data_IF_061571523653
#
_entry.id   IF_061571523653
#
_cell.length_a   1.000
_cell.length_b   1.000
_cell.length_c   1.000
_cell.angle_alpha   90.00
_cell.angle_beta   90.00
_cell.angle_gamma   90.00
#
_symmetry.space_group_name_H-M   'P 1'
#
loop_
_entity.id
_entity.type
_entity.pdbx_description
1 polymer ?
#
# COMPACT_ATOMS: atom_id res chain seq x y z
N UNK A 1 -35.66 -7.27 9.08
CA UNK A 1 -34.89 -7.03 7.67
C UNK A 1 -33.87 -6.19 7.03
N UNK A 2 -32.82 -6.87 6.97
CA UNK A 2 -31.72 -6.44 6.63
C UNK A 2 -30.80 -7.05 6.69
N UNK A 3 -31.09 -8.35 5.83
CA UNK A 3 -30.22 -9.22 4.83
C UNK A 3 -30.30 -9.37 3.56
N UNK A 4 -29.47 -8.39 3.34
CA UNK A 4 -29.57 -8.44 1.60
C UNK A 4 -28.47 -7.04 1.21
N UNK A 5 -27.17 -7.10 1.13
CA UNK A 5 -26.68 -6.71 0.12
C UNK A 5 -24.59 -7.05 0.43
N UNK A 6 -24.39 -8.63 0.59
CA UNK A 6 -23.27 -8.69 0.55
C UNK A 6 -22.80 -8.86 -1.29
N UNK A 7 -23.22 -7.64 -1.65
CA UNK A 7 -22.95 -7.10 -3.01
C UNK A 7 -21.06 -7.42 -3.53
N UNK A 8 -21.67 -8.73 -4.42
CA UNK A 8 -20.01 -9.59 -4.75
C UNK A 8 -19.29 -8.21 -5.70
N UNK A 9 -18.30 -8.55 -4.49
CA UNK A 9 -16.86 -7.85 -5.25
C UNK A 9 -16.84 -7.46 -6.38
N UNK A 10 -16.73 -6.02 -6.86
CA UNK A 10 -16.26 -5.63 -8.33
C UNK A 10 -14.34 -5.87 -8.24
N UNK A 11 -13.86 -5.75 -9.71
CA UNK A 11 -12.37 -6.04 -9.66
C UNK A 11 -11.65 -5.06 -8.66
N UNK A 12 -11.90 -3.87 -8.51
CA UNK A 12 -11.26 -2.96 -7.72
C UNK A 12 -11.70 -3.36 -6.24
N UNK A 13 -12.62 -3.66 -5.83
CA UNK A 13 -12.74 -4.45 -4.57
C UNK A 13 -12.12 -5.49 -4.11
N UNK A 14 -11.50 -6.38 -4.79
CA UNK A 14 -10.75 -7.40 -4.92
C UNK A 14 -9.45 -7.03 -5.31
N UNK A 15 -8.35 -5.97 -5.72
CA UNK A 15 -7.75 -5.50 -5.98
C UNK A 15 -7.02 -4.44 -4.78
N UNK A 16 -8.11 -4.06 -4.09
CA UNK A 16 -8.06 -3.80 -2.68
C UNK A 16 -8.01 -4.50 -1.76
N UNK A 17 -9.11 -5.45 -1.61
CA UNK A 17 -8.71 -6.73 -0.65
C UNK A 17 -7.53 -6.98 -0.53
N UNK A 18 -7.03 -7.66 -1.86
CA UNK A 18 -5.54 -8.53 -1.50
C UNK A 18 -4.43 -7.48 -1.71
N UNK A 19 -4.53 -6.39 -1.99
CA UNK A 19 -3.32 -5.59 -1.61
C UNK A 19 -3.60 -5.07 -0.35
N UNK A 20 -4.71 -4.95 0.63
CA UNK A 20 -5.01 -4.29 2.30
C UNK A 20 -4.41 -5.53 2.97
N UNK A 21 -5.23 -6.79 2.35
CA UNK A 21 -4.37 -7.81 3.40
C UNK A 21 -3.19 -8.21 3.56
N UNK A 22 -2.36 -7.94 2.04
CA UNK A 22 -1.38 -7.82 1.84
C UNK A 22 -0.34 -7.42 2.98
N UNK A 23 -0.35 -6.06 3.22
CA UNK A 23 0.02 -4.95 3.64
C UNK A 23 -0.12 -5.20 5.37
N UNK A 24 -1.61 -5.43 5.32
CA UNK A 24 -1.76 -6.40 7.27
C UNK A 24 -1.07 -7.17 7.40
N UNK A 25 -0.86 -8.05 6.60
CA UNK A 25 -0.11 -9.61 7.10
C UNK A 25 1.23 -8.79 7.55
N UNK A 26 1.90 -8.47 6.13
CA UNK A 26 3.15 -7.53 6.40
C UNK A 26 3.70 -6.79 7.59
N UNK A 27 2.58 -5.86 8.01
CA UNK A 27 2.69 -5.20 9.15
C UNK A 27 2.19 -6.09 10.69
N UNK A 28 1.45 -6.96 10.28
CA UNK A 28 1.46 -7.72 11.73
C UNK A 28 2.99 -8.67 11.99
N UNK A 29 3.22 -8.76 11.14
CA UNK A 29 4.78 -9.48 10.73
C UNK A 29 6.13 -8.60 11.88
N UNK A 30 5.95 -7.09 10.98
CA UNK A 30 6.70 -6.15 11.88
C UNK A 30 6.12 -5.82 13.20
N UNK A 31 4.80 -6.25 13.58
CA UNK A 31 4.91 -5.90 14.66
C UNK A 31 4.54 -7.15 16.18
N UNK A 32 4.57 -8.23 15.49
CA UNK A 32 4.72 -9.46 16.37
C UNK A 32 6.31 -9.95 16.50
N UNK A 33 6.75 -9.49 15.29
CA UNK A 33 8.45 -10.34 14.97
C UNK A 33 9.37 -9.41 14.41
N UNK A 34 9.42 -8.66 14.78
CA UNK A 34 10.42 -7.42 14.11
C UNK A 34 11.54 -7.77 13.94
N UNK A 35 12.35 -8.54 14.46
CA UNK A 35 13.51 -9.01 14.09
C UNK A 35 13.61 -9.90 13.09
N UNK A 36 12.63 -10.87 13.09
CA UNK A 36 12.43 -11.64 12.62
C UNK A 36 12.18 -11.71 10.95
N UNK A 37 11.12 -10.19 10.81
CA UNK A 37 10.95 -9.68 9.65
C UNK A 37 12.21 -8.88 8.76
N UNK A 38 12.75 -7.98 9.67
CA UNK A 38 14.21 -7.39 9.53
C UNK A 38 15.37 -8.33 8.61
N UNK A 39 15.36 -9.75 9.41
CA UNK A 39 16.36 -10.92 9.10
C UNK A 39 15.62 -11.31 7.53
N UNK A 40 14.74 -11.27 7.58
CA UNK A 40 14.14 -12.73 7.19
C UNK A 40 13.24 -12.28 5.84
N UNK A 41 12.72 -11.47 5.93
CA UNK A 41 12.20 -10.70 4.54
C UNK A 41 13.41 -10.79 3.54
N UNK A 42 12.59 -11.67 2.60
CA UNK A 42 13.70 -11.29 1.21
C UNK A 42 13.88 -9.87 0.11
N UNK A 43 14.58 -8.89 0.81
CA UNK A 43 14.01 -7.43 0.57
C UNK A 43 15.41 -6.78 1.28
N UNK A 44 16.65 -7.31 1.84
CA UNK A 44 17.72 -7.54 2.34
C UNK A 44 17.95 -5.81 3.45
N UNK A 45 16.63 -6.20 4.18
CA UNK A 45 15.67 -4.92 4.66
C UNK A 45 17.40 -4.48 6.00
N UNK A 46 18.42 -5.48 6.03
CA UNK A 46 20.05 -5.02 6.81
C UNK A 46 20.51 -4.14 6.37
N UNK A 47 20.29 -3.85 4.66
CA UNK A 47 20.84 -2.95 4.24
C UNK A 47 20.39 -1.25 4.40
N UNK A 48 19.76 -1.34 5.00
CA UNK A 48 18.65 0.31 5.01
C UNK A 48 19.35 0.45 6.86
N UNK A 49 20.29 0.23 7.16
CA UNK A 49 21.34 0.27 8.76
C UNK A 49 20.45 -0.43 9.79
N UNK A 50 21.29 -0.37 10.79
CA UNK A 50 20.95 -1.28 11.86
C UNK A 50 19.41 -1.43 12.51
N UNK A 51 19.85 -2.27 13.03
CA UNK A 51 17.72 -3.22 13.61
C UNK A 51 17.83 -2.13 14.99
N UNK A 52 16.57 -1.07 14.54
CA UNK A 52 15.67 -0.88 15.61
C UNK A 52 14.34 -1.82 15.76
N UNK A 53 14.05 -2.17 16.98
CA UNK A 53 12.60 -2.57 16.42
C UNK A 53 11.65 -1.58 17.38
N UNK A 54 11.80 -0.24 17.56
CA UNK A 54 10.70 0.31 17.45
C UNK A 54 10.21 1.08 16.18
N UNK A 55 11.94 1.60 15.52
CA UNK A 55 11.48 1.90 13.79
C UNK A 55 10.70 1.16 12.80
N UNK A 56 11.06 -0.36 13.04
CA UNK A 56 10.06 -1.04 12.63
C UNK A 56 8.88 -1.39 12.82
N UNK A 57 8.34 -1.09 13.95
CA UNK A 57 7.37 -1.28 14.27
C UNK A 57 6.30 0.10 13.94
N UNK A 58 6.95 0.98 14.29
CA UNK A 58 6.50 2.62 12.99
C UNK A 58 6.45 2.24 12.09
N UNK A 59 7.07 1.33 11.14
CA UNK A 59 6.49 1.30 9.79
C UNK A 59 5.77 0.44 9.74
N UNK A 60 5.66 -0.64 10.59
CA UNK A 60 4.33 -1.80 10.72
C UNK A 60 3.06 -1.12 11.10
N UNK A 61 2.93 0.25 11.76
CA UNK A 61 1.21 1.17 11.93
C UNK A 61 1.49 1.74 10.51
N UNK A 62 2.39 2.12 9.91
CA UNK A 62 2.02 3.08 8.67
C UNK A 62 1.56 1.60 7.28
N UNK A 63 2.28 0.48 7.60
CA UNK A 63 1.47 -0.24 6.39
C UNK A 63 0.19 -0.82 6.95
N UNK A 64 -0.03 -1.22 8.19
CA UNK A 64 -1.19 -1.48 9.14
C UNK A 64 -2.43 -0.43 8.46
N UNK A 65 -2.25 0.79 8.93
CA UNK A 65 -2.65 1.86 8.32
C UNK A 65 -3.18 1.86 6.97
N UNK A 66 -2.78 1.97 6.12
CA UNK A 66 -2.84 2.11 5.15
C UNK A 66 -3.45 0.78 4.15
N UNK A 67 -3.19 -0.73 4.71
CA UNK A 67 -3.28 -1.66 4.45
C UNK A 67 -5.06 -1.60 4.91
N UNK A 68 -5.47 -1.17 6.10
CA UNK A 68 -6.81 -1.09 6.60
C UNK A 68 -7.54 -0.04 5.41
N UNK A 69 -7.15 1.23 5.31
CA UNK A 69 -7.80 2.12 4.32
C UNK A 69 -8.27 1.31 3.07
N UNK A 70 -7.47 0.27 2.64
CA UNK A 70 -7.19 -0.03 1.24
C UNK A 70 -8.84 -1.37 1.65
N UNK A 71 -8.35 -1.95 2.72
CA UNK A 71 -9.40 -3.02 2.88
C UNK A 71 -10.85 -2.60 3.43
N UNK A 72 -11.09 -1.13 4.01
CA UNK A 72 -12.43 -0.83 3.75
C UNK A 72 -12.36 -0.15 2.22
N UNK A 73 -11.49 -0.05 1.45
CA UNK A 73 -12.01 0.78 0.22
C UNK A 73 -12.47 -0.66 -0.89
N UNK A 74 -12.28 -1.29 -0.62
CA UNK A 74 -12.90 -2.98 -0.66
C UNK A 74 -14.24 -3.36 -0.84
N UNK A 75 -14.70 -2.79 0.14
CA UNK A 75 -16.28 -2.91 0.71
C UNK A 75 -16.82 -1.69 0.87
N UNK A 76 -16.26 -0.10 0.55
CA UNK A 76 -16.76 0.78 0.36
C UNK A 76 -16.55 1.15 -0.47
N UNK A 77 -17.23 1.18 -1.54
CA UNK A 77 -17.44 2.00 -3.36
C UNK A 77 -17.13 3.71 -3.33
N UNK A 78 -18.28 4.13 -2.27
CA UNK A 78 -18.60 5.34 -2.10
C UNK A 78 -17.24 6.25 -1.39
N UNK A 79 -16.49 5.67 -0.56
CA UNK A 79 -15.49 6.42 -0.25
C UNK A 79 -13.99 5.72 -0.55
N UNK A 80 -13.96 5.71 -1.75
CA UNK A 80 -13.08 4.16 -2.17
C UNK A 80 -11.81 5.38 -2.78
N UNK A 81 -12.03 6.33 -3.95
CA UNK A 81 -10.80 7.27 -3.97
C UNK A 81 -10.30 8.11 -2.40
N UNK A 82 -10.50 8.47 -2.04
CA UNK A 82 -10.08 9.10 -0.77
C UNK A 82 -9.60 8.00 0.16
N UNK A 83 -10.09 6.36 0.56
CA UNK A 83 -9.32 5.96 1.10
C UNK A 83 -8.21 5.30 0.17
N UNK A 84 -8.12 5.19 -0.88
CA UNK A 84 -7.34 4.49 -2.09
C UNK A 84 -6.08 5.94 -2.09
N UNK A 85 -6.47 6.92 -1.56
CA UNK A 85 -5.60 8.09 -2.18
C UNK A 85 -4.78 8.38 -0.99
N UNK A 86 -5.58 8.07 -0.06
CA UNK A 86 -4.40 8.12 1.43
C UNK A 86 -3.09 7.06 1.53
N UNK A 87 -3.91 5.44 0.78
CA UNK A 87 -3.01 4.78 0.77
C UNK A 87 -1.70 5.12 -0.21
N UNK A 88 -2.32 5.46 -1.54
CA UNK A 88 -1.31 5.84 -2.53
C UNK A 88 -0.22 7.16 -2.00
N UNK A 89 -0.32 7.67 -1.20
CA UNK A 89 0.54 9.03 -0.44
C UNK A 89 1.43 8.39 0.01
N UNK A 90 1.35 7.24 1.34
CA UNK A 90 2.10 6.58 1.92
C UNK A 90 3.09 5.53 0.85
N UNK A 91 2.74 5.08 -0.19
CA UNK A 91 3.45 3.76 -0.80
C UNK A 91 4.37 4.58 -1.47
N UNK A 92 3.26 5.67 -2.13
CA UNK A 92 4.61 6.94 -3.40
C UNK A 92 5.65 7.19 -2.36
N UNK A 93 5.35 7.95 -1.41
CA UNK A 93 6.66 8.50 -0.51
C UNK A 93 7.60 7.48 0.12
N UNK A 94 6.65 6.74 -0.17
CA UNK A 94 8.00 5.13 0.75
C UNK A 94 8.78 4.94 -0.63
N UNK A 95 8.04 4.60 -1.79
CA UNK A 95 8.57 4.43 -3.02
C UNK A 95 10.09 5.65 -3.37
N UNK A 96 9.98 6.71 -3.16
CA UNK A 96 10.48 7.61 -3.23
C UNK A 96 12.07 7.72 -2.85
N UNK A 97 11.52 7.18 -0.98
CA UNK A 97 12.58 7.36 -0.06
C UNK A 97 13.39 6.51 -0.68
N UNK A 98 13.24 4.79 -1.20
CA UNK A 98 14.16 4.08 -1.76
C UNK A 98 14.76 4.41 -3.22
N UNK A 99 14.11 5.25 -3.96
CA UNK A 99 14.66 5.44 -5.12
C UNK A 99 15.18 6.58 -4.90
N UNK A 100 15.56 7.52 -3.85
CA UNK A 100 16.45 8.45 -3.55
C UNK A 100 17.59 8.03 -2.77
N UNK A 101 17.37 7.13 -1.64
CA UNK A 101 18.71 6.48 -1.50
C UNK A 101 19.53 5.29 -2.05
N UNK A 102 18.62 4.68 -2.83
CA UNK A 102 19.86 4.16 -3.92
C UNK A 102 20.27 4.67 -4.71
N UNK A 103 19.22 6.08 -5.64
CA UNK A 103 20.30 7.35 -6.49
C UNK A 103 21.57 7.63 -5.82
N UNK A 104 21.23 8.14 -4.65
CA UNK A 104 22.59 8.56 -3.56
C UNK A 104 23.62 7.39 -3.33
N UNK A 105 23.53 6.48 -3.27
CA UNK A 105 24.44 5.34 -3.03
C UNK A 105 24.01 4.99 -1.66
N UNK A 106 23.46 5.42 -0.69
CA UNK A 106 23.60 5.09 0.35
C UNK A 106 22.44 3.29 0.57
N UNK A 107 21.59 3.14 -0.42
CA UNK A 107 21.56 1.38 -0.82
C UNK A 107 22.17 1.22 -1.61
N UNK A 108 22.76 -0.55 -1.91
CA UNK A 108 23.09 -0.72 -2.72
C UNK A 108 22.34 -1.30 -3.80
N UNK A 109 22.94 -0.61 -5.49
CA UNK A 109 21.98 -0.60 -6.74
C UNK A 109 20.71 -1.86 -6.73
N UNK A 110 21.00 -2.52 -6.31
CA UNK A 110 20.58 -4.11 -6.76
C UNK A 110 19.01 -3.43 -5.64
N UNK A 111 18.88 -2.47 -4.65
CA UNK A 111 17.75 -2.68 -4.71
C UNK A 111 16.49 -1.60 -6.03
N UNK A 112 16.90 -1.70 -6.37
CA UNK A 112 15.88 -1.23 -8.06
C UNK A 112 15.17 -2.19 -8.41
N UNK A 113 15.85 -3.20 -8.29
CA UNK A 113 15.25 -4.89 -8.78
C UNK A 113 14.65 -5.29 -7.48
N UNK A 114 15.26 -5.27 -6.28
CA UNK A 114 14.28 -5.83 -5.00
C UNK A 114 13.66 -5.69 -4.21
N UNK A 115 13.70 -4.32 -3.98
CA UNK A 115 12.40 -3.14 -3.94
C UNK A 115 11.36 -3.49 -5.02
N UNK A 116 11.76 -3.75 -5.99
CA UNK A 116 10.20 -4.14 -6.83
C UNK A 116 8.67 -4.72 -6.26
N UNK A 117 8.61 -5.89 -5.64
CA UNK A 117 7.59 -6.68 -5.37
C UNK A 117 7.06 -5.89 -3.94
N UNK A 118 7.63 -5.28 -3.06
CA UNK A 118 7.47 -4.79 -1.75
C UNK A 118 7.04 -3.33 -1.93
N UNK A 119 7.82 -2.13 -3.14
CA UNK A 119 7.93 -0.98 -2.72
C UNK A 119 7.49 -0.21 -4.26
N UNK A 120 7.98 -0.57 -5.14
CA UNK A 120 7.71 0.24 -6.36
C UNK A 120 6.23 -0.72 -7.05
N UNK A 121 6.28 -1.53 -7.12
CA UNK A 121 5.09 -2.16 -7.94
C UNK A 121 3.58 -1.75 -6.80
N UNK A 122 3.84 -1.81 -5.92
CA UNK A 122 2.39 -1.44 -5.14
C UNK A 122 2.29 0.22 -5.53
N UNK A 123 3.43 1.01 -5.36
CA UNK A 123 3.39 2.30 -5.75
C UNK A 123 2.38 2.83 -6.66
N UNK A 124 2.97 1.73 -8.21
CA UNK A 124 2.74 2.21 -9.31
C UNK A 124 1.34 1.99 -8.94
N UNK A 125 0.63 0.41 -8.80
CA UNK A 125 -0.27 0.29 -9.30
C UNK A 125 -1.80 0.94 -8.29
N UNK A 126 -1.31 1.19 -7.33
CA UNK A 126 -2.26 2.21 -6.58
C UNK A 126 -1.86 3.96 -7.10
N UNK A 127 -1.39 4.29 -7.42
CA UNK A 127 -1.03 5.66 -8.34
C UNK A 127 -2.21 5.79 -9.50
N UNK A 128 -1.85 3.92 -10.69
CA UNK A 128 -2.93 3.68 -11.44
C UNK A 128 -4.02 4.03 -11.26
N UNK A 129 -4.16 3.30 -10.12
CA UNK A 129 -6.10 2.84 -9.33
C UNK A 129 -6.31 3.94 -9.16
N UNK A 130 -5.61 5.06 -8.47
CA UNK A 130 -6.17 6.41 -7.49
C UNK A 130 -6.55 7.38 -8.93
N UNK A 131 -5.55 7.28 -9.78
CA UNK A 131 -5.72 8.16 -11.22
C UNK A 131 -7.12 7.59 -12.20
N UNK A 132 -7.45 6.42 -12.40
CA UNK A 132 -8.39 5.61 -13.03
C UNK A 132 -9.83 6.31 -12.32
N UNK A 133 -9.96 6.00 -10.98
CA UNK A 133 -10.62 6.06 -9.90
C UNK A 133 -11.27 7.71 -10.20
N UNK A 134 -10.22 8.37 -9.99
CA UNK A 134 -10.68 9.94 -10.14
C UNK A 134 -11.02 10.25 -11.55
N UNK A 135 -10.53 9.58 -12.51
CA UNK A 135 -11.34 9.97 -14.09
C UNK A 135 -12.95 9.77 -13.79
N UNK A 136 -12.85 8.50 -13.57
CA UNK A 136 -14.40 8.08 -13.13
C UNK A 136 -15.24 8.94 -12.81
N UNK A 137 -15.36 9.21 -11.55
CA UNK A 137 -15.73 9.86 -10.48
C UNK A 137 -16.15 11.16 -11.09
N UNK A 138 -15.05 12.39 -12.22
CA UNK A 138 -15.39 13.39 -12.72
C UNK A 138 -16.38 12.97 -13.88
N UNK A 139 -16.26 11.76 -14.53
CA UNK A 139 -17.08 11.61 -15.92
C UNK A 139 -18.26 11.21 -15.38
N UNK A 140 -18.82 11.01 -14.36
CA UNK A 140 -20.25 10.68 -13.77
C UNK A 140 -20.94 12.00 -13.01
N UNK A 141 -19.89 12.75 -12.27
CA UNK A 141 -20.54 14.06 -12.00
C UNK A 141 -20.76 14.91 -13.57
N UNK A 142 -20.25 14.58 -14.04
CA UNK A 142 -20.16 15.92 -15.75
C UNK A 142 -21.51 15.33 -16.36
N UNK A 143 -22.09 13.72 -16.53
CA UNK A 143 -22.97 13.36 -16.89
C UNK A 143 -24.47 13.60 -15.69
N UNK A 144 -24.17 14.21 -14.57
CA UNK A 144 -25.30 14.53 -14.05
C UNK A 144 -25.62 15.81 -14.10
N UNK A 145 -24.80 16.52 -14.60
CA UNK A 145 -25.08 17.83 -14.63
C UNK A 145 -25.85 18.33 -15.94
N UNK A 146 -26.37 17.18 -16.98
CA UNK A 146 -26.45 17.53 -18.27
C UNK A 146 -28.50 16.91 -17.77
#
# INVERSE_FOLDING_TARGET
MMTDAAGKLDRWGWLFLVMGAGSVANALWMLGGPMHWYTDLPAAVPDTGPFNPHFVRDIGCAFFTAGAALGWAAFAPRWRLPLVGTATIFFTAHALLHSYDTAIGNLPQNHWWLDVPGVYAPAVLLIVSTAILKRREGEEHATRAD
#
